data_IF_344359144183
#
_entry.id   IF_344359144183
#
_cell.length_a   1.000
_cell.length_b   1.000
_cell.length_c   1.000
_cell.angle_alpha   90.00
_cell.angle_beta   90.00
_cell.angle_gamma   90.00
#
_symmetry.space_group_name_H-M   'P 1'
#
loop_
_entity.id
_entity.type
_entity.pdbx_description
1 polymer ?
#
# COMPACT_ATOMS: atom_id res chain seq x y z
N UNK A 1 57.90 -23.39 18.59
CA UNK A 1 57.42 -22.98 17.70
C UNK A 1 55.59 -23.06 17.70
N UNK A 2 55.28 -22.12 18.33
CA UNK A 2 53.15 -21.92 18.17
C UNK A 2 53.26 -21.12 17.33
N UNK A 3 52.36 -21.54 16.17
CA UNK A 3 51.97 -20.88 15.17
C UNK A 3 50.24 -20.56 15.49
N UNK A 4 50.24 -19.02 15.92
CA UNK A 4 49.11 -18.24 16.21
C UNK A 4 48.09 -18.36 14.73
N UNK A 5 47.19 -19.14 14.88
CA UNK A 5 46.35 -18.83 13.54
C UNK A 5 45.41 -17.98 13.88
N UNK A 6 45.36 -16.69 13.78
CA UNK A 6 44.77 -15.40 13.42
C UNK A 6 43.37 -15.25 12.69
N UNK A 7 42.10 -16.04 13.35
CA UNK A 7 40.85 -16.02 12.19
C UNK A 7 40.52 -14.77 12.37
N UNK A 8 40.40 -14.15 11.40
CA UNK A 8 39.49 -12.53 11.55
C UNK A 8 38.38 -12.90 10.64
N UNK A 9 37.17 -13.35 12.20
CA UNK A 9 35.79 -12.91 11.68
C UNK A 9 35.45 -11.73 11.07
N UNK A 10 35.66 -11.83 10.27
CA UNK A 10 34.73 -10.46 9.50
C UNK A 10 32.99 -10.63 10.01
N UNK A 11 32.88 -9.63 10.85
CA UNK A 11 31.49 -9.77 11.40
C UNK A 11 30.78 -8.66 10.13
N UNK A 12 30.21 -9.32 9.06
CA UNK A 12 29.19 -8.68 7.86
C UNK A 12 28.33 -8.11 8.75
N UNK A 13 28.41 -6.80 9.10
CA UNK A 13 27.19 -5.68 9.74
C UNK A 13 25.96 -5.89 8.59
N UNK A 14 25.24 -6.59 8.72
CA UNK A 14 23.84 -5.90 7.31
C UNK A 14 23.71 -4.60 7.53
N UNK A 15 23.36 -3.96 6.17
CA UNK A 15 23.57 -2.44 5.86
C UNK A 15 22.19 -2.76 5.96
N UNK A 16 21.93 -1.63 6.87
CA UNK A 16 20.23 -1.31 7.03
C UNK A 16 20.11 -0.33 5.89
N UNK A 17 18.18 -0.08 5.62
CA UNK A 17 18.54 0.73 3.94
C UNK A 17 17.31 1.27 4.86
N UNK A 18 16.59 2.76 3.74
CA UNK A 18 15.22 3.22 4.33
C UNK A 18 14.90 3.54 2.86
N UNK A 19 13.44 3.29 3.15
CA UNK A 19 12.37 3.63 1.77
C UNK A 19 10.81 4.38 2.27
N UNK A 20 11.00 4.97 1.46
CA UNK A 20 9.54 5.58 2.15
C UNK A 20 7.74 4.67 1.40
N UNK A 21 7.43 5.10 1.41
CA UNK A 21 5.92 4.35 1.27
C UNK A 21 4.69 5.42 1.23
N UNK A 22 4.05 5.49 0.08
CA UNK A 22 2.73 6.14 0.40
C UNK A 22 2.12 5.41 -1.21
N UNK A 23 0.65 5.60 -0.37
CA UNK A 23 -0.82 5.02 -0.57
C UNK A 23 -1.82 5.80 -1.17
N UNK A 24 -2.89 5.54 -2.17
CA UNK A 24 -4.18 5.51 -2.06
C UNK A 24 -4.03 7.24 -2.14
N UNK A 25 -3.79 7.72 -3.28
CA UNK A 25 -4.00 9.14 -3.05
C UNK A 25 -4.80 9.87 -3.34
N UNK A 26 -5.69 9.35 -3.74
CA UNK A 26 -6.76 9.58 -4.59
C UNK A 26 -6.94 11.27 -4.39
N UNK A 27 -6.35 11.84 -5.16
CA UNK A 27 -6.31 13.73 -5.50
C UNK A 27 -7.57 13.86 -6.42
N UNK A 28 -8.29 14.89 -6.02
CA UNK A 28 -9.39 15.29 -6.35
C UNK A 28 -9.27 16.77 -7.04
N UNK A 29 -9.11 16.42 -8.61
CA UNK A 29 -8.97 17.99 -9.14
C UNK A 29 -10.02 18.82 -9.44
N UNK A 30 -11.34 18.73 -8.99
CA UNK A 30 -12.57 19.44 -8.52
C UNK A 30 -12.61 19.61 -7.38
N UNK A 31 -11.69 19.48 -6.55
CA UNK A 31 -11.60 19.53 -4.70
C UNK A 31 -11.67 21.45 -4.82
N UNK A 32 -12.74 21.41 -3.96
CA UNK A 32 -13.10 23.33 -3.39
C UNK A 32 -12.94 23.76 -2.58
N UNK A 33 -12.58 24.46 -1.56
CA UNK A 33 -12.91 24.88 -0.04
C UNK A 33 -13.96 25.43 -0.25
N UNK A 34 -14.97 25.09 0.94
CA UNK A 34 -15.92 25.86 0.96
C UNK A 34 -16.82 25.09 0.39
N UNK A 35 -16.99 24.40 -0.85
CA UNK A 35 -17.81 23.14 -1.35
C UNK A 35 -18.30 22.26 -0.09
N UNK A 36 -19.46 21.97 -0.10
CA UNK A 36 -19.92 20.99 1.00
C UNK A 36 -19.37 19.43 1.01
N UNK A 37 -18.94 19.01 2.44
CA UNK A 37 -18.56 17.94 2.55
C UNK A 37 -19.80 16.52 2.39
N UNK A 38 -20.33 17.16 2.91
CA UNK A 38 -21.72 16.04 3.52
C UNK A 38 -22.73 16.49 1.55
N UNK A 39 -22.90 15.94 0.60
CA UNK A 39 -23.31 16.07 -0.27
C UNK A 39 -24.24 14.84 -0.70
N UNK A 40 -25.13 15.13 -1.68
CA UNK A 40 -26.29 14.09 -2.24
C UNK A 40 -25.08 13.19 -3.56
N UNK A 41 -24.24 13.50 -3.81
CA UNK A 41 -23.59 13.03 -4.77
C UNK A 41 -22.57 11.99 -4.24
N UNK A 42 -21.65 11.34 -4.96
CA UNK A 42 -21.00 10.09 -3.94
C UNK A 42 -19.70 11.14 -3.87
N UNK A 43 -19.05 11.85 -4.90
CA UNK A 43 -17.84 12.85 -3.93
C UNK A 43 -18.60 14.38 -4.43
N UNK A 44 -18.00 14.79 -3.15
CA UNK A 44 -18.46 15.70 -2.57
C UNK A 44 -16.95 16.89 -2.26
N UNK A 45 -17.51 17.89 -1.82
CA UNK A 45 -16.25 19.11 -1.58
C UNK A 45 -15.78 19.50 -2.97
N UNK A 46 -16.61 19.63 -3.67
CA UNK A 46 -16.53 20.48 -5.14
C UNK A 46 -17.34 21.78 -5.29
N UNK A 47 -17.26 22.90 -6.08
CA UNK A 47 -18.41 24.04 -6.16
C UNK A 47 -19.67 23.60 -6.06
N UNK A 48 -20.43 22.84 -7.16
CA UNK A 48 -21.33 22.51 -7.62
C UNK A 48 -21.81 21.21 -6.29
N UNK A 49 -21.29 20.70 -5.08
CA UNK A 49 -21.68 19.69 -4.03
C UNK A 49 -22.99 20.52 -3.58
N UNK A 50 -24.06 19.80 -3.58
CA UNK A 50 -25.43 20.31 -3.21
C UNK A 50 -25.61 19.58 -1.94
N UNK A 51 -25.82 20.03 -0.45
CA UNK A 51 -25.62 19.52 0.84
C UNK A 51 -26.83 18.60 0.83
N UNK A 52 -26.20 17.47 1.82
CA UNK A 52 -27.13 16.15 1.75
C UNK A 52 -27.81 16.50 3.57
N UNK A 53 -29.54 16.69 3.50
CA UNK A 53 -30.20 16.90 4.74
C UNK A 53 -29.75 18.06 5.78
N UNK A 54 -29.30 18.06 6.82
CA UNK A 54 -29.01 19.46 7.41
C UNK A 54 -27.72 19.66 7.57
N UNK A 55 -26.45 19.05 7.61
CA UNK A 55 -25.48 19.11 7.29
C UNK A 55 -24.84 20.05 6.29
N UNK A 56 -24.20 20.96 6.84
CA UNK A 56 -23.32 22.29 5.94
C UNK A 56 -22.22 22.51 6.51
N UNK A 57 -21.43 21.41 6.73
CA UNK A 57 -19.77 21.27 7.21
C UNK A 57 -19.03 21.26 5.54
N UNK A 58 -18.56 22.12 5.56
CA UNK A 58 -17.62 21.96 4.17
C UNK A 58 -16.57 22.08 4.36
N UNK A 59 -16.14 21.30 2.77
CA UNK A 59 -14.31 21.73 3.04
C UNK A 59 -13.16 22.76 2.72
N UNK A 60 -12.35 22.28 3.96
CA UNK A 60 -11.44 23.52 4.18
C UNK A 60 -10.12 23.21 3.55
N UNK A 61 -9.49 24.00 3.97
CA UNK A 61 -8.11 24.73 2.74
C UNK A 61 -7.00 22.97 2.65
N UNK A 62 -6.91 22.11 3.48
CA UNK A 62 -6.27 21.22 3.68
C UNK A 62 -7.32 19.90 3.63
N UNK A 63 -8.44 19.76 2.91
CA UNK A 63 -9.55 18.91 2.87
C UNK A 63 -10.61 18.96 4.05
N UNK A 64 -11.30 17.60 3.71
CA UNK A 64 -12.46 17.02 4.95
C UNK A 64 -12.43 15.41 4.63
N UNK A 65 -12.39 15.15 6.06
CA UNK A 65 -12.61 13.53 6.31
C UNK A 65 -13.36 12.52 5.71
N UNK A 66 -14.67 13.65 5.16
CA UNK A 66 -15.38 12.65 4.17
C UNK A 66 -15.34 13.35 2.48
N UNK A 67 -14.22 13.41 2.87
CA UNK A 67 -13.79 13.96 0.55
C UNK A 67 -12.40 13.27 0.08
N UNK A 68 -11.91 13.22 -0.91
CA UNK A 68 -10.85 12.84 -1.54
C UNK A 68 -9.94 14.22 -1.30
N UNK A 69 -8.53 14.01 -1.76
CA UNK A 69 -7.57 14.92 -1.44
C UNK A 69 -7.45 16.15 -2.33
N UNK A 70 -7.39 17.32 -1.44
CA UNK A 70 -6.92 18.60 -2.69
C UNK A 70 -5.24 18.14 -3.04
N UNK A 71 -4.98 18.57 -3.88
CA UNK A 71 -3.89 17.79 -4.94
C UNK A 71 -2.51 18.76 -4.10
N UNK A 72 -2.32 19.46 -3.43
CA UNK A 72 -1.66 19.93 -2.47
C UNK A 72 -1.52 19.46 -1.10
N UNK A 73 -2.33 19.11 -0.66
CA UNK A 73 -2.50 18.11 1.00
C UNK A 73 -1.52 17.26 0.46
N UNK A 74 -1.69 16.42 -0.95
CA UNK A 74 -1.10 15.33 -1.18
C UNK A 74 0.10 15.40 -1.34
N UNK A 75 0.61 16.77 -2.02
CA UNK A 75 2.00 16.89 -2.54
C UNK A 75 2.96 17.46 -1.40
N UNK A 76 1.90 17.89 -0.18
CA UNK A 76 2.63 18.06 1.14
C UNK A 76 3.77 16.95 1.74
N UNK A 77 2.84 15.87 1.48
CA UNK A 77 3.47 14.82 1.91
C UNK A 77 4.81 14.50 0.78
N UNK A 78 4.80 14.57 -0.23
CA UNK A 78 6.36 14.96 -0.98
C UNK A 78 7.22 15.90 -0.73
N UNK A 79 7.00 17.17 -0.34
CA UNK A 79 7.56 18.19 0.21
C UNK A 79 8.45 17.38 1.63
N UNK A 80 7.35 16.87 2.14
CA UNK A 80 7.82 16.15 3.63
C UNK A 80 8.86 15.32 3.35
N UNK A 81 8.85 14.22 2.22
CA UNK A 81 9.83 13.52 1.80
C UNK A 81 11.26 13.80 1.33
N UNK A 82 10.76 14.84 0.44
CA UNK A 82 11.90 15.37 0.06
C UNK A 82 12.49 16.48 0.98
N UNK A 83 12.66 16.80 2.07
CA UNK A 83 13.12 17.48 2.94
C UNK A 83 13.85 16.80 3.58
N UNK A 84 13.88 15.05 3.73
CA UNK A 84 14.22 13.79 4.32
C UNK A 84 15.40 13.34 2.96
N UNK A 85 15.49 13.89 2.19
CA UNK A 85 16.60 12.94 1.09
C UNK A 85 17.80 12.46 1.77
N UNK A 86 18.23 13.06 2.26
CA UNK A 86 19.20 12.22 2.94
C UNK A 86 19.28 11.17 3.63
N UNK A 87 17.98 10.80 3.79
CA UNK A 87 17.51 9.12 4.62
C UNK A 87 17.36 8.38 3.26
N UNK A 88 16.26 8.85 2.56
CA UNK A 88 16.43 7.96 1.15
C UNK A 88 15.93 8.67 0.02
N UNK A 89 16.17 8.39 -1.33
CA UNK A 89 15.53 8.55 -2.48
C UNK A 89 14.62 7.72 -3.21
N UNK A 90 14.65 6.88 -2.62
CA UNK A 90 13.69 5.83 -3.22
C UNK A 90 12.03 6.19 -2.39
N UNK A 91 11.04 5.81 -3.26
CA UNK A 91 9.55 6.10 -3.12
C UNK A 91 8.89 4.27 -3.70
N UNK A 92 8.26 4.20 -2.90
CA UNK A 92 7.20 2.76 -3.16
C UNK A 92 6.26 3.78 -3.50
N UNK A 93 5.42 3.94 -4.62
CA UNK A 93 3.88 4.39 -4.73
C UNK A 93 3.04 3.36 -5.15
N UNK A 94 1.73 2.57 -3.94
CA UNK A 94 0.96 1.49 -4.38
C UNK A 94 -0.12 2.79 -4.66
N UNK A 95 -0.19 3.23 -5.35
CA UNK A 95 -1.24 3.83 -6.35
C UNK A 95 -2.21 4.30 -6.04
N UNK A 96 -3.42 4.46 -6.80
CA UNK A 96 -4.92 4.88 -6.65
C UNK A 96 -4.99 6.36 -6.39
N UNK A 97 -4.57 6.92 -7.77
CA UNK A 97 -4.81 8.29 -8.01
C UNK A 97 -6.30 9.12 -8.43
N UNK A 98 -6.83 7.84 -8.85
CA UNK A 98 -8.13 8.67 -9.70
C UNK A 98 -9.03 8.60 -8.49
N UNK A 99 -9.62 9.62 -8.05
CA UNK A 99 -10.81 8.97 -6.83
C UNK A 99 -12.47 8.14 -7.15
N UNK A 100 -12.57 7.58 -6.54
CA UNK A 100 -14.14 6.88 -6.94
C UNK A 100 -15.14 7.64 -7.53
N UNK A 101 -15.06 8.56 -8.27
CA UNK A 101 -15.73 9.16 -9.14
C UNK A 101 -16.48 8.38 -10.11
N UNK A 102 -17.20 7.17 -10.65
CA UNK A 102 -17.46 6.44 -11.74
C UNK A 102 -18.07 6.92 -12.42
N UNK A 103 -19.16 7.88 -12.46
CA UNK A 103 -20.21 8.24 -12.80
C UNK A 103 -19.44 9.38 -14.01
N UNK A 104 -17.91 10.53 -14.07
CA UNK A 104 -17.68 11.17 -14.48
C UNK A 104 -16.19 10.49 -14.98
N UNK A 105 -15.88 9.43 -15.00
CA UNK A 105 -14.96 9.05 -15.63
C UNK A 105 -14.86 8.59 -17.30
N UNK A 106 -14.19 9.29 -17.49
CA UNK A 106 -13.79 9.03 -19.21
C UNK A 106 -12.19 8.79 -19.48
N UNK A 107 -11.84 7.82 -20.41
CA UNK A 107 -10.35 7.59 -20.27
C UNK A 107 -9.47 8.84 -20.74
N UNK A 108 -10.22 9.94 -20.90
CA UNK A 108 -9.07 11.24 -21.10
C UNK A 108 -9.26 11.76 -19.67
N UNK A 109 -9.80 11.64 -19.18
CA UNK A 109 -9.98 12.08 -17.82
C UNK A 109 -9.12 11.36 -16.73
N UNK A 110 -8.89 10.36 -16.93
CA UNK A 110 -8.31 9.72 -16.05
C UNK A 110 -6.83 9.88 -16.63
N UNK A 111 -6.77 9.53 -17.73
CA UNK A 111 -4.65 9.90 -18.18
C UNK A 111 -4.33 10.89 -18.03
N UNK A 112 -5.51 12.05 -18.01
CA UNK A 112 -4.92 13.53 -17.82
C UNK A 112 -4.44 13.85 -16.57
N UNK A 113 -5.12 13.05 -15.16
CA UNK A 113 -5.08 13.13 -14.33
C UNK A 113 -4.27 12.29 -13.69
N UNK A 114 -3.35 10.87 -14.16
CA UNK A 114 -2.73 10.32 -13.65
C UNK A 114 -1.38 11.03 -14.37
N UNK A 115 -1.62 11.74 -15.58
CA UNK A 115 -0.39 11.83 -16.09
C UNK A 115 0.05 13.33 -15.37
N UNK A 116 -1.21 14.25 -14.82
CA UNK A 116 -0.71 15.23 -13.93
C UNK A 116 -0.24 15.20 -12.64
N UNK A 117 -0.66 14.54 -12.04
CA UNK A 117 -0.44 13.30 -10.78
C UNK A 117 1.25 13.13 -11.08
N UNK A 118 1.71 12.20 -11.99
CA UNK A 118 3.08 12.04 -12.75
C UNK A 118 3.92 13.32 -12.07
N UNK A 119 3.64 13.84 -13.27
CA UNK A 119 4.36 15.56 -13.52
C UNK A 119 4.69 16.28 -11.81
N UNK A 120 3.57 16.32 -11.23
CA UNK A 120 3.77 16.78 -9.90
C UNK A 120 5.10 16.21 -8.91
N UNK A 121 5.07 14.49 -8.81
CA UNK A 121 5.79 13.65 -8.23
C UNK A 121 7.13 14.29 -8.85
N UNK A 122 7.46 14.06 -10.25
CA UNK A 122 8.94 14.58 -10.61
C UNK A 122 9.06 15.65 -10.53
N UNK A 123 8.23 16.67 -9.94
CA UNK A 123 8.31 18.29 -9.72
C UNK A 123 8.93 18.14 -8.08
N UNK A 124 8.35 17.45 -7.50
CA UNK A 124 8.45 17.66 -5.76
C UNK A 124 9.28 16.94 -5.37
N UNK A 125 9.68 15.68 -6.41
CA UNK A 125 10.74 14.35 -5.97
C UNK A 125 11.75 14.22 -7.01
N UNK A 126 12.28 15.66 -6.98
CA UNK A 126 13.80 15.95 -8.20
C UNK A 126 14.94 14.94 -7.49
N UNK A 127 15.27 14.00 -8.54
CA UNK A 127 16.40 12.84 -8.10
C UNK A 127 15.93 12.00 -7.32
N UNK A 128 14.81 11.78 -6.97
CA UNK A 128 13.85 10.40 -6.80
C UNK A 128 13.73 9.57 -7.49
N UNK A 129 13.90 8.08 -6.95
CA UNK A 129 13.07 7.22 -7.51
C UNK A 129 11.96 6.76 -7.16
N UNK A 130 10.86 6.29 -8.03
CA UNK A 130 9.40 6.54 -7.21
C UNK A 130 8.72 4.97 -8.35
N UNK A 131 8.78 4.72 -7.63
CA UNK A 131 8.78 2.16 -7.79
C UNK A 131 7.31 2.50 -7.55
N UNK A 132 6.21 2.80 -8.46
CA UNK A 132 4.61 2.67 -8.77
C UNK A 132 4.26 0.81 -8.39
N UNK A 133 2.67 0.93 -7.85
CA UNK A 133 2.59 -0.59 -8.22
C UNK A 133 0.71 -0.01 -8.42
N UNK A 134 0.21 -0.29 -9.64
CA UNK A 134 -0.80 0.33 -10.02
C UNK A 134 -2.27 -0.32 -8.99
N UNK A 135 -2.83 0.64 -8.89
CA UNK A 135 -4.15 0.15 -8.16
C UNK A 135 -5.31 0.18 -9.04
N UNK A 136 -6.46 0.07 -8.30
CA UNK A 136 -7.88 -0.81 -9.56
C UNK A 136 -8.40 0.92 -9.82
N UNK A 137 -8.38 1.90 -9.47
CA UNK A 137 -9.06 2.89 -9.71
C UNK A 137 -8.59 4.12 -10.66
N UNK A 138 -6.87 3.06 -11.02
CA UNK A 138 -5.92 4.21 -12.51
C UNK A 138 -5.93 3.41 -13.46
N UNK A 139 -7.79 3.17 -13.95
CA UNK A 139 -8.24 2.26 -15.05
C UNK A 139 -9.51 3.33 -15.73
N UNK A 140 -9.59 2.96 -16.74
CA UNK A 140 -10.98 2.91 -16.89
C UNK A 140 -12.28 1.67 -17.50
N UNK A 141 -13.46 1.49 -16.67
CA UNK A 141 -14.06 2.21 -15.37
C UNK A 141 -13.14 1.79 -13.94
N UNK A 142 -12.96 1.67 -12.96
CA UNK A 142 -12.92 1.86 -11.39
C UNK A 142 -12.85 0.21 -11.61
N UNK A 143 -11.97 -0.57 -10.79
CA UNK A 143 -11.60 -1.91 -10.68
C UNK A 143 -12.59 -2.77 -12.35
N UNK A 144 -12.11 -2.36 -13.27
CA UNK A 144 -11.98 -2.98 -14.62
C UNK A 144 -11.30 -3.47 -15.44
N UNK A 145 -9.88 -3.24 -14.84
CA UNK A 145 -9.16 -3.56 -15.27
C UNK A 145 -9.11 -5.18 -16.17
N UNK A 146 -8.70 -5.16 -17.74
CA UNK A 146 -9.00 -6.28 -18.42
C UNK A 146 -7.91 -6.75 -19.51
N UNK A 147 -7.32 -7.83 -18.91
CA UNK A 147 -6.16 -8.59 -19.37
C UNK A 147 -5.71 -7.89 -20.78
N UNK A 148 -4.66 -7.69 -20.58
CA UNK A 148 -3.51 -7.64 -21.53
C UNK A 148 -4.01 -8.81 -23.04
N UNK A 149 -3.99 -8.47 -23.83
CA UNK A 149 -3.48 -7.10 -24.52
C UNK A 149 -4.92 -6.24 -24.59
N UNK A 150 -5.93 -6.28 -24.11
CA UNK A 150 -7.17 -5.27 -24.12
C UNK A 150 -6.85 -3.97 -23.20
N UNK A 151 -5.89 -4.33 -22.44
CA UNK A 151 -5.26 -2.75 -21.53
C UNK A 151 -4.21 -2.28 -21.50
N UNK A 152 -3.34 -2.62 -23.21
CA UNK A 152 -2.33 -1.93 -23.49
C UNK A 152 -1.93 -0.51 -23.55
N UNK A 153 -3.71 -0.49 -24.02
CA UNK A 153 -3.56 1.35 -24.44
C UNK A 153 -3.21 2.32 -22.63
N UNK A 154 -3.25 1.65 -21.66
CA UNK A 154 -3.62 2.28 -20.37
C UNK A 154 -1.78 1.83 -20.06
N UNK A 155 -1.29 0.77 -20.15
CA UNK A 155 -0.25 0.30 -19.68
C UNK A 155 1.17 1.27 -20.48
N UNK A 156 0.57 1.05 -22.28
CA UNK A 156 0.96 2.07 -23.07
C UNK A 156 1.70 3.62 -22.21
N UNK A 157 0.75 4.64 -21.68
CA UNK A 157 0.86 5.15 -21.26
C UNK A 157 1.15 5.30 -20.08
N UNK A 158 1.08 4.41 -18.87
CA UNK A 158 2.09 4.31 -17.66
C UNK A 158 3.09 4.21 -17.75
N UNK A 159 3.87 3.78 -18.84
CA UNK A 159 4.95 2.88 -19.03
C UNK A 159 5.67 4.15 -19.64
N UNK A 160 5.12 4.81 -20.25
CA UNK A 160 6.09 6.44 -21.44
C UNK A 160 6.15 7.31 -19.52
N UNK A 161 5.13 7.39 -19.22
CA UNK A 161 5.44 8.49 -17.66
C UNK A 161 6.57 7.98 -17.13
N UNK A 162 6.82 6.55 -16.40
CA UNK A 162 7.13 5.96 -15.52
C UNK A 162 8.86 5.55 -15.99
N UNK A 163 9.27 5.90 -17.59
CA UNK A 163 11.05 6.69 -17.68
C UNK A 163 11.61 7.17 -17.01
N UNK A 164 11.13 7.76 -15.96
CA UNK A 164 11.76 8.78 -15.63
C UNK A 164 12.10 7.87 -14.35
N UNK A 165 12.05 7.01 -14.00
CA UNK A 165 12.00 6.36 -12.85
C UNK A 165 12.57 4.56 -12.91
N UNK A 166 12.62 4.18 -14.09
CA UNK A 166 12.60 2.95 -14.47
C UNK A 166 13.47 2.29 -15.79
N UNK A 167 13.87 1.51 -15.43
CA UNK A 167 15.01 1.24 -16.63
C UNK A 167 14.27 0.69 -17.76
N UNK A 168 15.19 0.55 -18.93
CA UNK A 168 14.05 0.55 -20.46
C UNK A 168 13.59 -1.58 -20.21
N UNK A 169 14.13 -2.00 -19.09
CA UNK A 169 13.94 -3.37 -19.26
C UNK A 169 12.96 -3.88 -18.20
N UNK A 170 12.86 -3.04 -17.28
CA UNK A 170 11.68 -2.72 -16.38
C UNK A 170 10.03 -2.24 -17.00
N UNK A 171 10.62 -1.37 -17.61
CA UNK A 171 9.67 -0.88 -18.76
C UNK A 171 9.37 -1.89 -19.41
N UNK A 172 9.87 -2.41 -19.88
CA UNK A 172 9.44 -3.64 -20.94
C UNK A 172 8.22 -4.82 -20.13
N UNK A 173 8.94 -5.16 -19.11
CA UNK A 173 8.01 -5.67 -18.05
C UNK A 173 6.58 -5.11 -18.27
N UNK A 174 6.51 -4.11 -17.43
CA UNK A 174 5.18 -3.15 -17.20
C UNK A 174 4.45 -2.83 -18.61
N UNK A 175 4.86 -3.04 -19.68
CA UNK A 175 4.23 -2.82 -21.09
C UNK A 175 3.58 -4.26 -21.12
N UNK A 176 4.76 -5.24 -20.78
CA UNK A 176 3.60 -6.61 -20.75
C UNK A 176 2.49 -6.74 -20.05
N UNK A 177 2.54 -6.33 -19.00
CA UNK A 177 1.51 -7.00 -17.91
C UNK A 177 1.54 -5.73 -16.57
N UNK A 178 2.14 -4.70 -16.77
CA UNK A 178 2.00 -3.84 -15.40
C UNK A 178 2.40 -4.07 -14.28
N UNK A 179 3.75 -5.39 -14.16
CA UNK A 179 4.47 -5.37 -13.25
C UNK A 179 6.20 -5.65 -13.51
N UNK A 180 7.02 -5.48 -12.42
CA UNK A 180 8.28 -5.30 -12.67
C UNK A 180 9.01 -5.85 -11.93
N UNK A 181 10.11 -5.97 -11.75
CA UNK A 181 11.29 -6.10 -11.08
C UNK A 181 12.60 -4.79 -10.44
N UNK A 182 12.35 -4.23 -9.69
CA UNK A 182 13.98 -3.29 -9.50
C UNK A 182 14.44 -4.02 -8.06
N UNK A 183 16.14 -3.60 -8.58
CA UNK A 183 17.18 -3.78 -7.72
C UNK A 183 17.44 -2.10 -7.14
N UNK A 184 17.57 -2.35 -5.29
CA UNK A 184 17.65 -0.90 -4.78
C UNK A 184 19.17 -1.19 -4.83
N UNK A 185 20.23 0.58 -4.59
CA UNK A 185 21.21 0.09 -4.36
C UNK A 185 21.75 -0.71 -3.19
N UNK A 186 21.15 -0.78 -2.25
CA UNK A 186 21.81 -1.88 -1.18
C UNK A 186 21.64 -3.55 -1.67
N UNK A 187 21.02 -3.64 -3.30
CA UNK A 187 20.93 -4.78 -3.39
C UNK A 187 19.30 -5.57 -3.39
N UNK A 188 18.67 -5.36 -2.49
CA UNK A 188 17.33 -5.86 -2.06
C UNK A 188 16.16 -5.18 -3.66
N UNK A 189 15.92 -6.88 -3.75
CA UNK A 189 15.27 -6.46 -5.14
C UNK A 189 13.31 -5.91 -4.67
N UNK A 190 12.77 -4.61 -4.82
CA UNK A 190 11.60 -4.68 -5.06
C UNK A 190 10.31 -5.25 -6.06
N UNK A 191 9.64 -6.06 -5.87
CA UNK A 191 8.95 -6.68 -6.97
C UNK A 191 7.93 -6.20 -6.84
N UNK A 192 6.90 -5.59 -7.98
CA UNK A 192 5.75 -4.78 -8.32
C UNK A 192 4.76 -5.63 -8.93
N UNK A 193 3.53 -5.95 -8.10
CA UNK A 193 2.88 -6.87 -8.91
C UNK A 193 1.27 -6.14 -9.26
N UNK A 194 1.12 -6.33 -10.07
CA UNK A 194 -0.40 -5.89 -10.60
C UNK A 194 -1.31 -6.52 -9.95
N UNK A 195 -1.69 -6.52 -9.02
CA UNK A 195 -3.04 -6.79 -8.22
C UNK A 195 -4.16 -6.62 -8.50
N UNK A 196 -4.49 -5.67 -9.17
CA UNK A 196 -6.04 -5.00 -9.76
C UNK A 196 -6.57 -6.04 -11.32
N UNK A 197 -6.05 -6.69 -11.47
CA UNK A 197 -6.41 -7.58 -12.17
C UNK A 197 -7.25 -8.84 -11.59
N UNK A 198 -7.01 -9.09 -10.38
CA UNK A 198 -7.18 -10.39 -9.32
C UNK A 198 -8.47 -9.51 -8.34
N UNK A 199 -8.51 -8.36 -8.43
CA UNK A 199 -9.35 -7.15 -7.48
C UNK A 199 -10.69 -8.20 -7.48
N UNK A 200 -11.33 -8.59 -5.75
CA UNK A 200 -12.92 -9.06 -6.43
C UNK A 200 -13.62 -8.54 -7.49
N UNK A 201 -13.57 -7.05 -7.44
CA UNK A 201 -14.74 -6.40 -7.72
C UNK A 201 -14.50 -6.12 -9.15
N UNK A 202 -13.25 -7.08 -9.80
CA UNK A 202 -12.59 -6.37 -11.46
C UNK A 202 -13.61 -7.95 -11.81
N UNK A 203 -14.63 -7.51 -12.83
CA UNK A 203 -15.26 -8.47 -13.89
C UNK A 203 -14.54 -9.29 -14.48
N UNK A 204 -12.80 -9.08 -14.65
CA UNK A 204 -12.43 -10.13 -15.56
C UNK A 204 -11.75 -10.88 -14.73
N UNK A 205 -11.98 -10.54 -12.72
CA UNK A 205 -11.01 -11.33 -12.20
C UNK A 205 -10.98 -13.03 -12.52
N UNK A 206 -12.49 -13.37 -12.56
CA UNK A 206 -12.91 -14.47 -12.66
C UNK A 206 -11.99 -15.62 -14.12
N UNK A 207 -11.62 -14.60 -14.83
CA UNK A 207 -10.66 -15.08 -16.33
C UNK A 207 -9.58 -16.17 -15.49
N UNK A 208 -9.11 -15.60 -14.19
CA UNK A 208 -8.20 -16.44 -14.06
C UNK A 208 -8.66 -17.97 -12.89
N UNK A 209 -7.92 -18.68 -13.17
CA UNK A 209 -6.58 -19.42 -13.34
C UNK A 209 -6.97 -19.54 -15.10
N UNK A 210 -7.53 -19.83 -15.62
CA UNK A 210 -7.75 -20.18 -17.33
C UNK A 210 -6.54 -19.34 -17.98
N UNK A 211 -6.66 -17.78 -17.76
CA UNK A 211 -5.43 -16.63 -18.04
C UNK A 211 -4.74 -16.44 -17.06
N UNK A 212 -3.57 -16.18 -17.11
CA UNK A 212 -2.65 -15.61 -16.52
C UNK A 212 -2.49 -14.18 -17.24
N UNK A 213 -3.07 -12.74 -16.97
CA UNK A 213 -2.89 -11.63 -16.74
C UNK A 213 -1.48 -11.26 -17.49
N UNK A 214 -1.18 -11.37 -18.94
CA UNK A 214 0.05 -10.83 -18.89
C UNK A 214 1.56 -12.15 -18.37
N UNK A 215 1.05 -13.19 -18.09
CA UNK A 215 2.04 -14.56 -17.67
C UNK A 215 3.08 -13.74 -16.68
N UNK A 216 1.80 -13.17 -15.49
CA UNK A 216 2.34 -12.43 -14.61
C UNK A 216 2.91 -13.62 -13.27
N UNK A 217 2.20 -14.52 -13.42
CA UNK A 217 2.20 -15.67 -12.07
C UNK A 217 3.51 -16.42 -12.63
N UNK A 218 3.56 -16.57 -13.92
CA UNK A 218 4.68 -17.27 -14.41
C UNK A 218 5.82 -16.53 -14.64
N UNK A 219 5.70 -15.25 -14.34
CA UNK A 219 7.12 -14.50 -14.59
C UNK A 219 7.45 -14.42 -13.15
N UNK A 220 6.61 -14.25 -12.17
CA UNK A 220 6.60 -13.94 -10.22
C UNK A 220 7.49 -15.54 -10.26
N UNK A 221 7.36 -16.45 -10.64
CA UNK A 221 7.73 -17.42 -10.37
C UNK A 221 9.22 -18.17 -10.61
N UNK A 222 9.27 -17.59 -12.00
CA UNK A 222 10.70 -17.48 -12.57
C UNK A 222 12.00 -16.52 -11.78
N UNK A 223 11.51 -15.68 -11.85
CA UNK A 223 11.97 -14.49 -11.05
C UNK A 223 12.49 -14.54 -9.74
N UNK A 224 11.48 -15.19 -8.81
CA UNK A 224 11.86 -15.68 -7.43
C UNK A 224 12.82 -16.85 -7.35
N UNK A 225 12.75 -17.55 -8.58
CA UNK A 225 13.97 -18.79 -8.75
C UNK A 225 15.38 -18.29 -9.12
N UNK A 226 15.40 -17.31 -9.76
CA UNK A 226 16.54 -16.54 -10.51
C UNK A 226 16.94 -15.64 -8.98
N UNK A 227 16.42 -14.96 -8.40
CA UNK A 227 16.93 -14.25 -7.15
C UNK A 227 17.22 -15.49 -6.24
N UNK A 228 16.40 -16.62 -5.96
CA UNK A 228 17.22 -17.59 -5.05
C UNK A 228 18.71 -18.02 -5.03
N UNK A 229 18.49 -18.59 -6.83
CA UNK A 229 20.19 -18.94 -7.21
C UNK A 229 20.98 -18.19 -7.42
N UNK A 230 20.56 -16.55 -6.88
CA UNK A 230 21.84 -15.84 -6.56
C UNK A 230 21.79 -15.07 -5.35
N UNK A 231 21.29 -15.82 -4.82
CA UNK A 231 21.08 -15.68 -3.16
C UNK A 231 20.48 -14.01 -2.52
N UNK A 232 20.13 -13.89 -3.63
CA UNK A 232 19.17 -11.75 -3.37
C UNK A 232 17.94 -12.01 -2.47
N UNK A 233 17.54 -11.19 -2.24
CA UNK A 233 16.50 -10.71 -1.35
C UNK A 233 15.72 -10.00 -2.23
N UNK A 234 13.78 -10.29 -2.07
CA UNK A 234 12.94 -8.92 -2.22
C UNK A 234 11.96 -8.81 -1.12
N UNK A 235 11.46 -7.46 -1.58
CA UNK A 235 9.80 -7.14 -0.70
C UNK A 235 9.17 -7.10 -1.79
N UNK A 236 7.96 -7.70 -2.10
CA UNK A 236 6.57 -7.78 -3.00
C UNK A 236 5.86 -6.38 -2.02
N UNK A 237 5.67 -5.61 -3.32
CA UNK A 237 4.94 -4.79 -3.64
C UNK A 237 3.63 -4.88 -4.35
N UNK A 238 2.24 -4.58 -3.86
CA UNK A 238 1.20 -4.60 -4.60
C UNK A 238 0.20 -3.25 -4.35
N UNK A 239 -0.86 -3.25 -4.82
CA UNK A 239 -2.12 -2.53 -4.15
C UNK A 239 -2.74 -2.91 -3.52
N UNK A 240 -3.64 -3.64 -4.01
CA UNK A 240 -4.59 -4.93 -3.51
C UNK A 240 -3.92 -6.05 -2.43
N UNK A 241 -4.20 -6.29 -1.63
CA UNK A 241 -3.21 -7.45 -0.69
C UNK A 241 -4.00 -8.71 -0.80
N UNK A 242 -3.06 -10.49 -0.49
CA UNK A 242 -3.80 -11.26 -0.63
C UNK A 242 -4.44 -12.05 0.86
N UNK A 243 -5.71 -12.80 0.80
CA UNK A 243 -6.39 -12.62 2.00
C UNK A 243 -7.80 -12.28 1.81
N UNK A 244 -8.35 -11.64 3.25
CA UNK A 244 -9.95 -10.60 3.20
C UNK A 244 -9.28 -9.20 3.91
N UNK A 245 -10.62 -8.11 3.10
CA UNK A 245 -10.59 -7.21 3.69
C UNK A 245 -11.33 -7.27 4.99
N UNK A 246 -11.41 -5.76 5.53
CA UNK A 246 -11.80 -6.21 7.19
C UNK A 246 -13.14 -6.02 7.40
N UNK A 247 -13.87 -5.79 6.11
CA UNK A 247 -15.44 -6.93 6.23
C UNK A 247 -15.54 -8.12 6.42
N UNK A 248 -14.38 -9.26 6.14
CA UNK A 248 -14.08 -10.46 5.94
C UNK A 248 -14.69 -10.84 4.74
N UNK A 249 -14.96 -10.18 3.32
CA UNK A 249 -14.60 -10.59 1.99
C UNK A 249 -13.28 -10.36 1.43
N UNK A 250 -13.71 -12.07 0.81
CA UNK A 250 -11.75 -11.39 -0.38
C UNK A 250 -11.34 -9.82 -0.59
N UNK A 251 -10.32 -9.93 -0.97
CA UNK A 251 -9.84 -8.68 -1.62
C UNK A 251 -9.48 -9.08 -3.01
N UNK A 252 -8.68 -10.39 -3.23
CA UNK A 252 -8.46 -10.73 -4.80
C UNK A 252 -8.71 -12.15 -4.65
N UNK A 253 -8.95 -12.44 -6.16
CA UNK A 253 -9.51 -13.59 -7.04
C UNK A 253 -8.80 -15.06 -6.00
N UNK A 254 -9.82 -15.95 -5.22
CA UNK A 254 -9.47 -16.86 -4.43
C UNK A 254 -8.20 -17.87 -5.14
N UNK A 255 -8.63 -18.01 -6.28
CA UNK A 255 -7.23 -19.31 -7.32
C UNK A 255 -6.01 -18.12 -7.19
N UNK A 256 -5.80 -17.07 -7.59
CA UNK A 256 -4.60 -16.14 -7.19
C UNK A 256 -4.37 -16.09 -6.03
N UNK A 257 -5.03 -15.77 -5.24
CA UNK A 257 -4.64 -16.12 -3.23
C UNK A 257 -4.06 -17.56 -3.23
N UNK A 258 -3.90 -18.34 -3.68
CA UNK A 258 -4.18 -19.97 -3.67
C UNK A 258 -2.36 -19.77 -3.69
N UNK A 259 -2.51 -19.31 -5.63
CA UNK A 259 -1.31 -19.92 -6.04
C UNK A 259 -0.31 -19.12 -5.74
N UNK A 260 -0.45 -17.49 -5.30
CA UNK A 260 0.66 -16.31 -5.15
C UNK A 260 1.30 -17.23 -3.53
N UNK A 261 0.23 -17.77 -2.59
CA UNK A 261 0.34 -18.06 -0.79
C UNK A 261 1.53 -19.80 -1.59
N UNK A 262 0.98 -20.16 -2.21
CA UNK A 262 2.36 -21.51 -2.90
C UNK A 262 3.41 -20.91 -3.08
N UNK A 263 3.76 -19.90 -4.05
CA UNK A 263 5.02 -19.63 -4.17
C UNK A 263 5.78 -18.52 -3.21
N UNK A 264 5.05 -17.66 -2.35
CA UNK A 264 5.65 -17.28 -1.05
C UNK A 264 5.90 -17.85 -0.11
N UNK A 265 5.10 -19.33 -0.32
CA UNK A 265 5.92 -20.37 0.97
C UNK A 265 6.94 -21.17 0.59
N UNK A 266 6.72 -21.53 -1.08
CA UNK A 266 8.13 -22.34 -1.62
C UNK A 266 9.35 -21.32 -1.34
N UNK A 267 8.97 -19.57 -1.66
CA UNK A 267 10.27 -19.05 -1.85
C UNK A 267 10.74 -17.64 -0.68
N UNK A 268 10.00 -18.68 0.78
CA UNK A 268 10.31 -18.03 1.60
C UNK A 268 11.70 -17.23 2.60
N UNK A 269 12.82 -18.32 1.96
CA UNK A 269 14.29 -17.93 1.60
C UNK A 269 14.31 -16.51 1.16
N UNK A 270 13.94 -15.97 -0.07
CA UNK A 270 14.01 -15.02 -0.78
C UNK A 270 13.28 -14.21 -0.36
N UNK A 271 11.95 -13.77 0.23
CA UNK A 271 10.99 -12.80 0.32
C UNK A 271 11.15 -12.39 1.97
N UNK A 272 11.43 -11.10 1.78
CA UNK A 272 11.40 -10.56 3.28
C UNK A 272 10.50 -9.32 4.28
N UNK A 273 9.53 -9.37 2.85
CA UNK A 273 8.36 -8.57 3.14
C UNK A 273 7.39 -8.74 2.22
N UNK A 274 5.85 -8.05 2.06
CA UNK A 274 5.01 -7.64 1.42
C UNK A 274 4.49 -6.41 2.14
N UNK A 275 4.48 -5.58 1.42
CA UNK A 275 3.88 -4.09 1.72
C UNK A 275 2.45 -3.60 0.51
N UNK A 276 1.29 -3.65 0.92
CA UNK A 276 0.47 -3.16 0.32
C UNK A 276 -0.51 -2.34 0.80
N UNK A 277 -1.92 -1.59 0.32
CA UNK A 277 -2.09 -0.30 0.16
C UNK A 277 -3.96 -0.67 0.28
N UNK A 278 -4.38 -0.13 -0.50
CA UNK A 278 -6.04 -0.32 -1.10
C UNK A 278 -7.11 -0.09 0.14
N UNK A 279 -6.94 -0.47 1.42
CA UNK A 279 -7.93 -0.47 2.10
C UNK A 279 -7.92 0.30 3.42
N UNK A 280 -7.33 1.66 2.63
CA UNK A 280 -7.30 2.97 3.72
C UNK A 280 -6.98 3.18 4.93
N UNK A 281 -6.54 2.03 5.32
CA UNK A 281 -6.61 2.03 6.80
C UNK A 281 -4.90 0.85 7.21
N UNK A 282 -4.46 1.51 8.49
CA UNK A 282 -3.25 1.09 8.91
C UNK A 282 -3.73 -0.45 9.44
N UNK A 283 -2.82 -1.78 8.88
CA UNK A 283 -3.26 -3.18 9.31
C UNK A 283 -1.95 -3.94 8.76
N UNK A 284 -2.25 -5.29 8.80
CA UNK A 284 -1.70 -6.55 8.30
C UNK A 284 -2.97 -7.22 8.00
N UNK A 285 -2.16 -8.58 7.35
CA UNK A 285 -3.00 -10.00 7.35
C UNK A 285 -1.86 -10.91 7.57
N UNK A 286 -2.09 -12.03 8.41
CA UNK A 286 -1.51 -13.50 8.21
C UNK A 286 -1.81 -14.51 7.88
N UNK A 287 -1.49 -15.27 7.32
CA UNK A 287 -1.56 -16.96 7.19
C UNK A 287 -1.84 -17.53 8.62
N UNK A 288 -3.39 -18.03 8.57
CA UNK A 288 -3.46 -18.97 10.29
C UNK A 288 -2.33 -19.59 10.11
N UNK A 289 -1.67 -19.46 11.91
CA UNK A 289 -0.74 -20.02 12.90
C UNK A 289 -0.34 -19.74 13.66
N UNK A 290 0.20 -20.35 14.73
CA UNK A 290 1.49 -19.63 15.45
C UNK A 290 2.76 -19.08 14.75
N UNK A 291 2.99 -19.80 13.65
CA UNK A 291 4.22 -19.54 13.07
C UNK A 291 3.65 -19.20 11.58
N UNK A 292 3.07 -17.86 11.19
CA UNK A 292 2.55 -17.89 9.79
C UNK A 292 3.96 -18.03 9.17
N UNK A 293 3.48 -18.90 7.61
CA UNK A 293 4.97 -18.96 6.77
C UNK A 293 4.44 -17.40 5.70
N UNK A 294 3.28 -16.20 6.25
CA UNK A 294 2.85 -15.45 4.94
C UNK A 294 2.45 -14.27 6.34
N UNK A 295 2.74 -12.90 5.49
CA UNK A 295 2.09 -12.09 6.37
C UNK A 295 2.25 -10.39 5.13
N UNK A 296 1.20 -9.25 5.29
CA UNK A 296 1.36 -8.56 4.90
C UNK A 296 0.90 -7.45 5.54
N UNK A 297 1.58 -6.00 4.75
CA UNK A 297 1.63 -4.56 6.25
C UNK A 297 0.51 -4.16 4.97
N UNK A 298 -0.44 -3.37 5.63
CA UNK A 298 -1.09 -2.65 4.96
C UNK A 298 -1.12 -1.52 5.29
N UNK A 299 -0.43 -0.52 4.16
CA UNK A 299 0.03 1.12 4.48
C UNK A 299 -1.30 1.99 4.35
N UNK A 300 -1.27 2.39 5.04
CA UNK A 300 -2.60 4.02 5.74
C UNK A 300 -2.59 4.81 4.13
N UNK A 301 -4.02 5.24 4.10
CA UNK A 301 -3.88 5.98 2.52
C UNK A 301 -3.23 7.62 2.97
N UNK A 302 -2.51 8.81 1.61
CA UNK A 302 -2.34 9.62 1.61
C UNK A 302 -3.81 10.44 1.38
N UNK A 303 -5.01 9.90 1.01
CA UNK A 303 -6.36 10.49 0.88
C UNK A 303 -6.98 10.99 2.34
N UNK A 304 -7.48 12.23 2.81
CA UNK A 304 -7.88 12.02 3.81
C UNK A 304 -9.29 11.64 4.02
N UNK A 305 -10.05 11.09 3.37
CA UNK A 305 -11.83 10.44 3.00
C UNK A 305 -11.13 8.93 4.04
N UNK A 306 -11.44 9.38 5.28
CA UNK A 306 -11.65 7.59 6.79
C UNK A 306 -10.51 7.79 7.73
N UNK A 307 -9.64 8.85 7.52
CA UNK A 307 -8.28 8.99 8.08
C UNK A 307 -7.62 10.53 7.80
N UNK A 308 -6.47 10.63 8.90
CA UNK A 308 -5.49 11.33 8.38
C UNK A 308 -4.83 11.12 7.03
N UNK A 309 -4.45 12.14 5.97
CA UNK A 309 -3.37 12.07 5.27
C UNK A 309 -2.20 11.38 5.78
N UNK A 310 -1.27 9.93 5.59
CA UNK A 310 -0.48 9.34 6.06
C UNK A 310 0.67 8.60 5.52
N UNK A 311 1.44 8.95 5.68
CA UNK A 311 3.03 7.93 4.60
C UNK A 311 3.97 7.17 5.70
N UNK A 312 4.45 6.52 5.52
CA UNK A 312 5.71 5.67 5.75
C UNK A 312 7.27 5.78 5.89
N UNK A 313 8.00 5.43 6.24
CA UNK A 313 9.67 5.06 6.45
C UNK A 313 9.10 4.26 6.72
N UNK A 314 9.73 3.18 6.11
CA UNK A 314 10.83 1.67 6.01
C UNK A 314 11.86 1.89 6.64
N UNK A 315 12.36 0.84 7.63
CA UNK A 315 14.01 0.55 7.78
C UNK A 315 13.93 -0.96 7.35
N UNK A 316 14.95 -1.50 6.61
CA UNK A 316 14.98 -2.92 6.03
C UNK A 316 16.37 -3.23 6.17
N UNK A 317 17.04 -4.47 6.03
CA UNK A 317 17.93 -5.27 5.75
C UNK A 317 17.83 -6.56 4.89
N UNK A 318 18.80 -7.48 5.08
CA UNK A 318 19.30 -8.31 3.85
C UNK A 318 18.15 -9.88 4.57
N UNK A 319 17.49 -9.58 5.35
CA UNK A 319 16.62 -10.47 6.20
C UNK A 319 15.43 -10.42 6.44
N UNK A 320 15.10 -9.03 6.94
CA UNK A 320 13.75 -8.61 7.63
C UNK A 320 13.59 -7.06 6.80
N UNK A 321 12.41 -6.85 6.78
CA UNK A 321 11.71 -5.41 7.31
C UNK A 321 11.98 -5.26 9.21
N UNK A 322 12.57 -4.49 9.28
CA UNK A 322 12.92 -4.50 10.93
C UNK A 322 11.86 -3.14 11.31
N UNK A 323 11.54 -2.24 10.55
CA UNK A 323 10.67 -0.88 12.08
C UNK A 323 10.14 -0.31 10.51
N UNK A 324 8.86 0.30 11.02
CA UNK A 324 8.16 1.38 9.88
C UNK A 324 8.11 2.55 10.84
N UNK A 325 7.91 3.83 10.76
CA UNK A 325 7.68 5.28 11.85
C UNK A 325 7.12 5.63 10.43
N UNK A 326 5.72 6.13 10.58
CA UNK A 326 4.24 6.32 10.31
C UNK A 326 4.21 7.90 10.43
N UNK A 327 4.42 8.76 9.42
CA UNK A 327 3.76 10.50 9.78
C UNK A 327 2.50 10.26 9.30
N UNK A 328 1.52 11.76 9.80
CA UNK A 328 0.67 12.03 9.39
C UNK A 328 0.40 13.51 9.39
N UNK A 329 -0.35 13.80 8.63
CA UNK A 329 -0.77 15.63 8.46
C UNK A 329 -2.34 15.48 9.60
N UNK A 330 -2.25 16.27 10.80
CA UNK A 330 -3.29 16.33 11.31
C UNK A 330 -4.09 17.22 10.48
N UNK A 331 -5.05 17.10 10.08
CA UNK A 331 -6.20 17.47 9.12
C UNK A 331 -6.63 19.00 9.74
N UNK A 332 -7.18 19.01 11.21
CA UNK A 332 -7.56 19.80 12.21
C UNK A 332 -6.98 20.58 12.02
N UNK A 333 -5.72 20.31 12.34
CA UNK A 333 -4.41 21.38 12.47
C UNK A 333 -4.06 22.43 11.93
N UNK A 334 -4.12 21.38 10.34
CA UNK A 334 -3.75 22.03 9.25
C UNK A 334 -4.66 23.09 8.51
N UNK A 335 -5.98 22.76 9.09
CA UNK A 335 -7.06 23.85 8.81
C UNK A 335 -6.83 24.86 9.56
N UNK A 336 -7.11 24.44 10.64
CA UNK A 336 -6.80 25.83 11.61
C UNK A 336 -5.13 26.45 11.52
N UNK A 337 -4.45 26.34 11.11
CA UNK A 337 -3.30 26.91 11.20
C UNK A 337 -3.12 27.19 9.06
N UNK A 338 -3.54 26.85 8.53
CA UNK A 338 -3.53 26.99 6.92
C UNK A 338 -1.94 26.82 6.69
N UNK A 339 -1.77 25.41 7.01
CA UNK A 339 -0.22 25.02 7.55
C UNK A 339 -0.11 23.46 6.98
N UNK A 340 0.24 22.71 6.02
CA UNK A 340 0.82 21.44 6.34
C UNK A 340 1.97 21.20 7.03
N UNK A 341 1.68 20.36 8.16
CA UNK A 341 2.75 20.05 8.95
C UNK A 341 2.76 18.55 9.66
N UNK A 342 3.62 17.98 8.50
CA UNK A 342 3.71 16.68 9.29
C UNK A 342 4.40 15.95 10.23
N UNK A 343 3.84 15.41 11.09
CA UNK A 343 4.82 14.74 12.48
C UNK A 343 4.77 13.48 12.39
N UNK A 344 5.23 12.89 13.31
CA UNK A 344 5.55 11.30 13.34
C UNK A 344 4.53 10.84 14.03
N UNK A 345 3.67 9.65 13.86
CA UNK A 345 2.82 9.06 15.09
C UNK A 345 3.31 8.11 15.64
N UNK A 346 3.57 6.92 14.79
CA UNK A 346 4.36 6.18 16.15
C UNK A 346 5.50 5.08 15.06
N UNK A 347 6.38 4.68 15.54
CA UNK A 347 7.09 3.13 14.92
C UNK A 347 6.87 2.10 15.93
N UNK A 348 7.27 1.00 15.48
CA UNK A 348 6.50 -0.32 15.57
C UNK A 348 7.38 -0.93 17.06
N UNK A 349 8.93 -0.78 16.57
CA UNK A 349 9.23 -1.12 18.04
C UNK A 349 9.28 -0.27 18.98
N UNK A 350 8.80 1.36 19.21
CA UNK A 350 8.59 1.45 20.26
C UNK A 350 7.21 1.45 21.04
N UNK A 351 6.33 0.86 19.64
CA UNK A 351 4.79 1.44 20.36
C UNK A 351 4.23 -0.44 20.09
N UNK A 352 4.81 -1.29 20.21
CA UNK A 352 4.56 -2.67 20.58
C UNK A 352 5.67 -3.73 21.09
N UNK A 353 6.80 -3.28 20.84
CA UNK A 353 8.15 -3.56 21.25
C UNK A 353 8.43 -5.16 20.17
N UNK A 354 8.16 -4.76 19.03
CA UNK A 354 8.58 -5.52 18.06
C UNK A 354 10.29 -5.47 17.61
N UNK A 355 10.74 -6.75 17.15
CA UNK A 355 12.28 -6.61 16.76
C UNK A 355 12.34 -6.90 15.20
N UNK A 356 11.38 -7.01 14.54
CA UNK A 356 11.00 -6.91 12.91
C UNK A 356 9.51 -6.81 12.89
N UNK A 357 9.81 -6.85 11.55
CA UNK A 357 8.54 -7.30 10.97
C UNK A 357 7.85 -8.29 9.88
N UNK A 358 8.88 -9.38 10.70
CA UNK A 358 9.05 -10.75 9.72
C UNK A 358 7.86 -11.66 10.07
N UNK A 359 7.47 -12.64 9.65
CA UNK A 359 5.77 -13.25 9.68
C UNK A 359 5.70 -13.77 11.34
N UNK A 360 6.33 -14.27 11.93
CA UNK A 360 6.57 -14.77 13.26
C UNK A 360 6.06 -13.10 14.54
N UNK A 361 6.90 -12.47 14.06
CA UNK A 361 6.37 -11.08 14.55
C UNK A 361 5.53 -10.61 14.52
N UNK A 362 4.29 -10.36 13.14
CA UNK A 362 3.23 -10.16 13.12
C UNK A 362 2.43 -11.05 13.74
N UNK A 363 2.61 -12.33 13.68
CA UNK A 363 2.10 -13.84 15.09
C UNK A 363 1.84 -12.74 16.06
N UNK A 364 2.91 -12.47 16.49
CA UNK A 364 3.19 -11.90 17.83
C UNK A 364 1.74 -10.82 18.18
N UNK A 365 1.94 -9.72 17.40
CA UNK A 365 1.25 -8.61 17.30
C UNK A 365 0.29 -8.84 17.48
N UNK A 366 -0.25 -10.38 16.42
CA UNK A 366 -1.56 -10.36 16.18
C UNK A 366 -2.15 -11.06 17.94
N UNK A 367 -1.47 -12.17 18.60
CA UNK A 367 -1.39 -12.35 19.94
C UNK A 367 -1.73 -11.53 20.66
N UNK A 368 -0.77 -10.40 20.72
CA UNK A 368 -0.72 -9.66 21.76
C UNK A 368 -2.51 -8.51 21.99
N UNK A 369 -2.67 -8.27 20.22
CA UNK A 369 -3.85 -7.50 20.05
C UNK A 369 -4.81 -8.45 20.05
N UNK A 370 -4.97 -9.75 20.35
CA UNK A 370 -6.11 -10.87 20.84
C UNK A 370 -6.38 -10.81 22.14
N UNK A 371 -5.08 -10.45 23.29
CA UNK A 371 -5.53 -10.92 24.50
C UNK A 371 -5.20 -9.91 25.49
N UNK A 372 -4.70 -8.56 25.23
CA UNK A 372 -4.33 -7.14 25.77
C UNK A 372 -4.84 -5.96 25.16
N UNK A 373 -5.68 -5.64 26.31
CA UNK A 373 -6.73 -4.90 26.15
C UNK A 373 -6.08 -3.35 25.83
N UNK A 374 -4.87 -2.99 26.18
CA UNK A 374 -3.64 -1.74 25.70
C UNK A 374 -3.33 -1.45 24.44
N UNK A 375 -2.84 -2.84 24.69
CA UNK A 375 -2.32 -3.04 22.95
C UNK A 375 -3.38 -2.98 21.91
N UNK A 376 -4.61 -3.75 22.12
CA UNK A 376 -5.89 -3.17 21.20
C UNK A 376 -6.26 -1.95 20.83
N UNK A 377 -6.02 -1.11 22.07
CA UNK A 377 -6.33 0.57 22.22
C UNK A 377 -5.42 0.75 21.14
N UNK A 378 -4.11 1.00 21.34
CA UNK A 378 -3.10 1.06 20.81
C UNK A 378 -3.16 1.18 19.42
N UNK A 379 -3.12 0.11 18.81
CA UNK A 379 -4.00 -0.63 17.49
C UNK A 379 -4.98 0.24 16.61
N UNK A 380 -6.02 0.28 17.53
CA UNK A 380 -7.44 1.04 17.36
C UNK A 380 -7.16 2.44 16.95
N UNK A 381 -6.47 2.89 18.08
CA UNK A 381 -5.48 5.09 17.59
C UNK A 381 -5.00 4.57 16.18
N UNK A 382 -4.53 3.67 15.68
CA UNK A 382 -3.12 4.08 14.39
C UNK A 382 -4.39 3.29 13.40
N UNK A 383 -5.39 2.40 13.47
CA UNK A 383 -5.96 1.92 12.67
C UNK A 383 -6.76 2.92 11.34
N UNK A 384 -7.08 3.96 11.94
CA UNK A 384 -7.55 4.96 11.17
C UNK A 384 -6.99 6.18 11.18
N UNK A 385 -5.34 6.53 11.43
CA UNK A 385 -4.54 7.27 11.60
C UNK A 385 -5.02 8.32 12.50
N UNK A 386 -5.14 7.79 14.22
CA UNK A 386 -5.59 8.95 14.92
C UNK A 386 -6.60 9.72 15.29
N UNK A 387 -7.51 9.50 14.17
CA UNK A 387 -9.06 9.28 14.29
C UNK A 387 -9.36 8.31 15.20
N UNK A 388 -10.80 9.01 16.10
CA UNK A 388 -11.44 8.30 16.79
C UNK A 388 -12.50 7.03 16.33
N UNK A 389 -11.92 5.78 16.50
CA UNK A 389 -12.71 4.98 16.21
C UNK A 389 -13.38 3.73 17.08
N UNK A 390 -14.35 3.80 17.24
CA UNK A 390 -15.20 2.74 17.89
C UNK A 390 -15.41 1.59 17.65
N UNK A 391 -14.90 0.60 18.55
CA UNK A 391 -14.78 -1.02 18.08
C UNK A 391 -15.63 -1.43 19.58
N UNK A 392 -16.58 -1.33 19.58
CA UNK A 392 -17.85 -2.36 20.47
C UNK A 392 -17.88 -3.43 20.03
N UNK A 393 -18.35 -4.39 21.18
CA UNK A 393 -19.20 -5.61 21.19
C UNK A 393 -18.11 -6.76 20.28
N UNK A 394 -18.63 -7.49 19.21
CA UNK A 394 -18.07 -8.18 18.28
C UNK A 394 -16.72 -7.53 17.54
N UNK A 395 -16.89 -6.21 17.46
CA UNK A 395 -15.98 -5.71 16.33
C UNK A 395 -14.23 -6.05 16.64
N UNK A 396 -13.95 -6.11 17.38
CA UNK A 396 -12.53 -6.36 17.78
C UNK A 396 -12.35 -8.22 17.42
N UNK A 397 -13.03 -8.74 17.75
CA UNK A 397 -13.51 -10.09 17.34
C UNK A 397 -13.20 -9.97 15.37
N UNK A 398 -14.65 -9.67 15.16
CA UNK A 398 -14.15 -9.22 13.90
C UNK A 398 -12.90 -9.03 12.85
N UNK A 399 -12.98 -7.74 13.21
CA UNK A 399 -10.91 -7.17 12.71
C UNK A 399 -10.08 -8.70 13.03
N UNK A 400 -9.78 -8.81 13.85
CA UNK A 400 -8.68 -9.70 14.21
C UNK A 400 -9.31 -11.25 13.55
N UNK A 401 -10.73 -11.62 13.00
CA UNK A 401 -10.65 -12.95 12.28
C UNK A 401 -10.83 -12.91 10.82
N UNK A 402 -10.34 -11.35 10.70
CA UNK A 402 -10.47 -11.21 9.09
C UNK A 402 -9.09 -10.80 8.70
N UNK A 403 -8.18 -10.77 9.77
CA UNK A 403 -7.11 -10.65 9.97
C UNK A 403 -5.96 -11.51 9.61
N UNK A 404 -6.45 -12.59 10.50
CA UNK A 404 -6.05 -14.13 10.90
C UNK A 404 -6.47 -15.11 9.39
N UNK A 405 -7.20 -14.71 8.40
CA UNK A 405 -8.17 -15.70 7.51
C UNK A 405 -7.61 -15.27 6.01
N UNK A 406 -7.62 -15.93 5.33
CA UNK A 406 -7.24 -16.05 3.50
C UNK A 406 -8.64 -16.42 3.05
N UNK A 407 -9.38 -17.15 3.60
CA UNK A 407 -10.91 -17.35 3.04
C UNK A 407 -12.13 -17.15 3.88
N UNK A 408 -13.11 -16.55 3.28
CA UNK A 408 -14.61 -16.23 3.95
C UNK A 408 -15.00 -17.50 4.93
N UNK A 409 -14.72 -18.63 4.41
CA UNK A 409 -15.10 -19.82 5.37
C UNK A 409 -14.31 -19.55 6.65
N UNK A 410 -13.40 -19.42 6.81
CA UNK A 410 -11.94 -19.33 8.08
C UNK A 410 -12.38 -18.66 9.15
N UNK A 411 -13.21 -17.23 8.39
CA UNK A 411 -13.29 -15.91 9.05
C UNK A 411 -14.58 -16.82 9.74
N UNK A 412 -15.83 -17.06 8.57
CA UNK A 412 -16.79 -17.63 9.31
C UNK A 412 -17.26 -18.35 10.78
N UNK A 413 -15.87 -19.41 10.44
CA UNK A 413 -15.41 -20.23 11.90
C UNK A 413 -14.93 -19.34 12.86
N UNK A 414 -14.02 -18.67 12.35
CA UNK A 414 -13.44 -18.03 14.03
C UNK A 414 -14.24 -16.86 14.45
N UNK A 415 -15.31 -15.77 13.99
CA UNK A 415 -16.32 -15.51 14.36
C UNK A 415 -17.30 -16.02 15.08
N UNK A 416 -17.43 -17.67 15.05
CA UNK A 416 -18.37 -18.69 15.78
C UNK A 416 -17.61 -18.74 17.20
N UNK A 417 -17.02 -19.19 17.03
CA UNK A 417 -15.85 -19.78 18.39
C UNK A 417 -15.61 -18.16 19.26
#
# INVERSE_FOLDING_TARGET
>A
MKIFVFIFIVQCFSIEDYIWVISDTHFDSKFAEGGYAHCKSIDCCHEDSVPKGNNFETAQFCGHHSCHAPLETIMSGMDFIKSHESISKNVIWLMDVIPSDMFQMTKQRNLNDLEMFHNELKRRLPGFTVLPSIGNHDYFETSFWAFPPKSQWMLNNMSLWWKDWLSPEEIATTKKGGYYIHQLPSGINIISLQTAYFDIMNSHAGEYPKTDPGEMMMWFNATLKVLREKGQKAIIISHESIGLKITGMMDVNPYFTRDFLELYKEYSDVIIGHLAGHNHIEGYRLYPGEDPFYSVIINPAMTPKGSNPSLRLYKFNDQHIIDYTTYYLNLDQCNAEHKYTWVKSYNTQEEYGLVNLGNSEIGRLHYMLKNDNVAWSKFMKHFSTELPNSCEGNCRKQKLCSMENMRESGYAECIKK
#
